data_IF_351983568261
#
_entry.id   IF_351983568261
#
_cell.length_a   1.000
_cell.length_b   1.000
_cell.length_c   1.000
_cell.angle_alpha   90.00
_cell.angle_beta   90.00
_cell.angle_gamma   90.00
#
_symmetry.space_group_name_H-M   'P 1'
#
loop_
_entity.id
_entity.type
_entity.pdbx_description
1 polymer ?
#
# COMPACT_ATOMS: atom_id res chain seq x y z
N UNK A 1 15.12 12.70 -15.69
CA UNK A 1 14.34 14.08 -16.08
C UNK A 1 15.95 14.85 -15.36
N UNK A 2 16.54 15.46 -16.02
CA UNK A 2 17.36 16.45 -15.85
C UNK A 2 17.58 17.12 -14.27
N UNK A 3 19.21 17.55 -14.03
CA UNK A 3 19.64 18.03 -13.50
C UNK A 3 19.45 19.58 -12.31
N UNK A 4 17.76 19.31 -12.17
CA UNK A 4 17.13 20.76 -11.50
C UNK A 4 17.81 20.48 -10.06
N UNK A 5 17.94 22.12 -9.50
CA UNK A 5 18.44 22.11 -8.21
C UNK A 5 17.61 21.75 -6.77
N UNK A 6 17.37 20.98 -6.45
CA UNK A 6 16.73 20.78 -4.73
C UNK A 6 15.85 21.86 -4.39
N UNK A 7 16.32 23.01 -4.66
CA UNK A 7 15.72 24.00 -4.23
C UNK A 7 14.18 24.46 -5.39
N UNK A 8 14.10 23.78 -6.59
CA UNK A 8 12.84 24.00 -7.26
C UNK A 8 11.71 23.55 -6.96
N UNK A 9 12.28 21.92 -5.85
CA UNK A 9 11.05 20.78 -6.04
C UNK A 9 10.44 21.48 -4.40
N UNK A 10 8.82 21.83 -4.78
CA UNK A 10 8.37 21.74 -2.97
C UNK A 10 7.86 20.65 -2.13
N UNK A 11 8.12 20.10 -1.16
CA UNK A 11 7.99 18.86 -0.26
C UNK A 11 6.03 18.54 -0.75
N UNK A 12 5.88 17.54 -1.35
CA UNK A 12 4.46 17.49 -1.14
C UNK A 12 3.86 17.38 0.11
N UNK A 13 2.99 18.72 0.04
CA UNK A 13 2.63 18.74 1.08
C UNK A 13 0.57 17.92 1.56
N UNK A 14 0.35 17.27 0.35
CA UNK A 14 -0.41 16.60 0.59
C UNK A 14 -2.08 16.94 -0.74
N UNK A 15 -3.02 16.35 -0.88
CA UNK A 15 -4.18 17.46 -2.11
C UNK A 15 -4.88 18.29 -1.16
N UNK A 16 -4.95 19.46 -1.70
CA UNK A 16 -5.92 20.12 -0.90
C UNK A 16 -7.59 19.93 -0.93
N UNK A 17 -8.70 19.62 -0.11
CA UNK A 17 -9.46 19.16 -0.21
C UNK A 17 -10.10 17.85 0.11
N UNK A 18 -8.69 17.11 0.27
CA UNK A 18 -9.24 15.59 -0.16
C UNK A 18 -9.78 15.12 0.95
N UNK A 19 -9.88 15.55 2.02
CA UNK A 19 -10.78 15.20 3.59
C UNK A 19 -12.18 15.28 2.99
N UNK A 20 -12.50 14.25 3.45
CA UNK A 20 -14.22 14.25 2.96
C UNK A 20 -14.85 14.18 1.62
N UNK A 21 -13.44 13.95 0.70
CA UNK A 21 -14.23 14.06 -0.92
C UNK A 21 -14.67 12.62 -1.20
N UNK A 22 -15.11 12.58 -2.61
CA UNK A 22 -15.02 10.94 -3.20
C UNK A 22 -13.81 10.62 -3.05
N UNK A 23 -12.77 11.73 -3.65
CA UNK A 23 -11.30 11.62 -3.94
C UNK A 23 -10.28 10.36 -2.73
N UNK A 24 -10.97 10.99 -1.65
CA UNK A 24 -10.45 9.98 -0.38
C UNK A 24 -11.07 9.01 -0.61
N UNK A 25 -12.37 8.41 -0.59
CA UNK A 25 -13.24 7.05 -0.58
C UNK A 25 -12.17 6.58 -1.64
N UNK A 26 -12.42 6.98 -2.96
CA UNK A 26 -11.72 6.37 -3.85
C UNK A 26 -10.32 6.12 -3.72
N UNK A 27 -9.28 6.50 -3.14
CA UNK A 27 -7.83 6.31 -3.00
C UNK A 27 -7.86 5.35 -2.25
N UNK A 28 -8.64 5.24 -0.70
CA UNK A 28 -9.01 4.40 0.15
C UNK A 28 -9.33 3.02 -0.05
N UNK A 29 -10.02 2.72 -1.46
CA UNK A 29 -10.95 1.87 -2.14
C UNK A 29 -9.86 0.87 -2.94
N UNK A 30 -9.41 2.45 -3.16
CA UNK A 30 -7.42 1.57 -4.24
C UNK A 30 -6.93 0.67 -3.89
N UNK A 31 -6.52 1.79 -2.83
CA UNK A 31 -5.43 0.45 -1.32
C UNK A 31 -6.20 -0.47 -1.06
N UNK A 32 -7.32 -0.83 -0.93
CA UNK A 32 -7.72 -1.97 -0.10
C UNK A 32 -7.75 -2.96 -1.89
N UNK A 33 -8.41 -2.70 -2.03
CA UNK A 33 -7.75 -3.41 -3.57
C UNK A 33 -6.60 -4.05 -4.42
N UNK A 34 -5.33 -2.91 -4.42
CA UNK A 34 -4.44 -3.46 -4.77
C UNK A 34 -3.86 -4.59 -3.32
N UNK A 35 -3.77 -3.77 -2.26
CA UNK A 35 -3.67 -4.53 -1.08
C UNK A 35 -4.09 -5.81 -1.41
N UNK A 36 -5.38 -6.04 -1.70
CA UNK A 36 -5.18 -7.95 -1.78
C UNK A 36 -5.11 -8.18 -3.13
N UNK A 37 -4.79 -7.47 -4.14
CA UNK A 37 -4.22 -7.59 -5.64
C UNK A 37 -3.03 -8.69 -5.06
N UNK A 38 -2.32 -7.95 -4.35
CA UNK A 38 -1.03 -8.03 -3.99
C UNK A 38 -0.80 -9.81 -3.47
N UNK A 39 -1.66 -9.67 -2.01
CA UNK A 39 -1.78 -11.19 -1.52
C UNK A 39 -2.22 -12.57 -2.07
N UNK A 40 -3.24 -12.34 -3.24
CA UNK A 40 -3.42 -12.83 -4.30
C UNK A 40 -2.53 -13.47 -5.36
N UNK A 41 -1.72 -12.31 -5.77
CA UNK A 41 -0.60 -12.71 -6.83
C UNK A 41 0.58 -13.46 -5.92
N UNK A 42 1.12 -13.84 -4.45
CA UNK A 42 1.75 -14.14 -4.06
C UNK A 42 1.23 -15.34 -4.10
N UNK A 43 -0.01 -15.50 -2.85
CA UNK A 43 -0.20 -16.99 -2.97
C UNK A 43 -0.99 -17.62 -4.56
N UNK A 44 -0.87 -16.79 -5.63
CA UNK A 44 -0.87 -17.63 -6.61
C UNK A 44 0.90 -18.22 -7.02
N UNK A 45 2.01 -17.31 -6.98
CA UNK A 45 3.12 -17.86 -7.46
C UNK A 45 3.24 -18.87 -6.28
N UNK A 46 3.09 -19.27 -5.33
CA UNK A 46 3.62 -20.05 -4.43
C UNK A 46 2.73 -21.19 -4.61
N UNK A 47 1.55 -21.58 -5.50
CA UNK A 47 0.61 -22.59 -5.97
C UNK A 47 1.49 -22.76 -7.50
N UNK A 48 2.05 -21.88 -8.51
CA UNK A 48 2.55 -22.21 -9.48
C UNK A 48 4.12 -22.92 -9.55
N UNK A 49 4.89 -22.86 -8.11
CA UNK A 49 5.90 -22.87 -7.72
C UNK A 49 5.75 -24.66 -7.39
N UNK A 50 4.70 -24.38 -6.73
CA UNK A 50 4.31 -26.17 -5.83
C UNK A 50 4.06 -27.04 -7.38
N UNK A 51 3.22 -26.13 -8.61
CA UNK A 51 3.07 -26.85 -10.06
C UNK A 51 4.47 -27.24 -10.78
N UNK A 52 5.73 -26.91 -10.25
CA UNK A 52 6.79 -26.79 -11.09
C UNK A 52 6.52 -25.40 -12.13
N UNK A 53 5.97 -24.80 -12.06
CA UNK A 53 5.64 -23.82 -13.11
C UNK A 53 6.43 -22.37 -12.56
N UNK A 54 7.89 -22.41 -12.71
CA UNK A 54 8.64 -21.66 -12.15
C UNK A 54 8.56 -20.17 -13.30
N UNK A 55 8.57 -19.91 -13.96
CA UNK A 55 7.96 -19.20 -14.73
C UNK A 55 6.95 -18.62 -14.44
N UNK A 56 6.43 -18.80 -14.34
CA UNK A 56 4.66 -18.69 -13.90
C UNK A 56 4.90 -17.94 -12.97
N UNK A 57 5.55 -18.71 -11.68
CA UNK A 57 5.37 -18.03 -10.30
C UNK A 57 5.93 -16.84 -10.71
N UNK A 58 7.37 -16.20 -11.16
CA UNK A 58 8.12 -15.24 -11.71
C UNK A 58 7.21 -14.67 -11.91
N UNK A 59 5.98 -14.20 -13.07
CA UNK A 59 5.32 -13.24 -13.33
C UNK A 59 4.20 -13.04 -12.37
N UNK A 60 3.73 -13.76 -11.45
CA UNK A 60 3.26 -13.44 -10.71
C UNK A 60 3.29 -12.72 -9.15
N UNK A 61 4.73 -12.72 -9.00
CA UNK A 61 6.05 -12.49 -8.02
C UNK A 61 5.67 -10.62 -8.69
N UNK A 62 6.39 -10.64 -9.93
CA UNK A 62 6.67 -9.64 -10.58
C UNK A 62 5.22 -8.36 -10.32
N UNK A 63 3.80 -9.51 -10.67
CA UNK A 63 3.27 -8.04 -10.32
C UNK A 63 2.57 -8.04 -8.91
N UNK A 64 2.79 -8.81 -8.40
CA UNK A 64 2.43 -8.45 -6.52
C UNK A 64 3.64 -7.01 -6.27
N UNK A 65 4.56 -7.26 -6.90
CA UNK A 65 5.41 -6.31 -6.78
C UNK A 65 5.11 -4.87 -6.79
N UNK A 66 4.56 -4.76 -8.27
CA UNK A 66 3.59 -3.96 -8.76
C UNK A 66 2.39 -3.18 -8.19
N UNK A 67 1.70 -4.16 -7.59
CA UNK A 67 0.63 -3.82 -6.74
C UNK A 67 0.87 -3.27 -5.43
N UNK A 68 1.97 -3.68 -5.19
CA UNK A 68 2.86 -3.16 -3.61
C UNK A 68 3.24 -1.51 -4.31
N UNK A 69 3.76 -1.22 -5.09
CA UNK A 69 4.08 0.19 -5.32
C UNK A 69 2.79 1.12 -6.12
N UNK A 70 1.57 0.49 -6.53
CA UNK A 70 0.64 1.10 -6.64
C UNK A 70 -0.11 1.35 -5.22
N UNK A 71 -0.45 0.52 -4.27
CA UNK A 71 -0.73 0.76 -2.81
C UNK A 71 -0.14 1.89 -1.90
N UNK A 72 1.39 1.83 -2.38
CA UNK A 72 2.10 2.70 -1.39
C UNK A 72 1.99 3.72 -2.15
N UNK A 73 1.13 3.90 -3.30
CA UNK A 73 1.27 5.33 -3.67
C UNK A 73 -0.52 6.11 -3.32
N UNK A 74 -1.22 5.45 -3.16
CA UNK A 74 -2.49 5.77 -2.62
C UNK A 74 -2.25 6.14 -1.38
N UNK A 75 -1.24 5.30 -0.62
CA UNK A 75 -1.05 5.73 1.53
C UNK A 75 -0.27 6.62 1.06
N UNK A 76 0.71 6.99 0.24
CA UNK A 76 1.61 8.34 0.21
C UNK A 76 -0.05 9.95 -0.15
N UNK A 77 -0.06 9.64 -0.82
CA UNK A 77 -1.55 10.46 -1.19
C UNK A 77 -2.50 11.04 -0.63
N UNK A 78 -2.64 9.95 0.66
CA UNK A 78 -3.57 10.01 1.68
C UNK A 78 -3.14 10.35 2.90
N UNK A 79 -1.76 10.73 2.87
CA UNK A 79 -0.39 11.22 4.26
C UNK A 79 -0.54 10.29 5.48
N UNK A 80 -1.12 8.81 4.98
CA UNK A 80 -0.66 7.42 5.78
C UNK A 80 0.56 7.11 6.10
N UNK A 81 1.70 7.69 5.40
CA UNK A 81 3.25 6.99 5.44
C UNK A 81 3.41 8.39 6.48
N UNK A 82 3.85 8.84 7.30
CA UNK A 82 4.57 9.96 7.79
C UNK A 82 5.97 9.15 8.51
N UNK A 83 6.42 10.10 9.63
CA UNK A 83 7.93 9.49 10.02
C UNK A 83 7.14 8.19 11.12
N UNK A 84 8.88 7.77 11.34
CA UNK A 84 8.52 6.01 12.12
C UNK A 84 8.10 6.33 13.68
N UNK A 85 7.71 7.47 14.34
CA UNK A 85 7.40 7.46 15.96
C UNK A 85 5.86 8.03 15.12
N UNK A 86 5.19 8.38 14.48
CA UNK A 86 3.96 8.33 14.13
C UNK A 86 3.22 7.06 13.22
N UNK A 87 3.95 6.35 12.44
CA UNK A 87 3.68 4.57 12.33
C UNK A 87 3.65 4.05 13.00
N UNK A 88 4.85 3.72 14.30
CA UNK A 88 4.91 2.61 14.96
C UNK A 88 3.59 3.23 15.92
N UNK A 89 3.10 4.25 15.73
CA UNK A 89 1.88 4.13 16.94
C UNK A 89 0.62 4.20 15.97
N UNK A 90 0.50 4.54 14.79
CA UNK A 90 -0.98 4.34 13.86
C UNK A 90 -0.82 2.33 13.78
N UNK A 91 0.52 1.95 13.51
CA UNK A 91 0.50 -0.08 13.89
C UNK A 91 -0.23 -0.43 14.84
N UNK A 92 0.16 -0.03 15.82
CA UNK A 92 0.29 0.07 17.71
C UNK A 92 -1.37 -0.15 18.02
N UNK A 93 -2.23 1.01 17.11
CA UNK A 93 -3.55 1.34 17.58
C UNK A 93 -4.35 0.47 16.46
N UNK A 94 -4.00 -0.24 15.30
CA UNK A 94 -4.30 -1.37 14.48
C UNK A 94 -4.37 -2.92 14.80
N UNK A 95 -3.70 -2.82 15.45
CA UNK A 95 -3.04 -4.09 16.27
C UNK A 95 -3.90 -4.34 17.54
N UNK A 96 -3.93 -3.61 18.55
CA UNK A 96 -4.91 -3.17 19.36
C UNK A 96 -6.39 -3.20 19.50
N UNK A 97 -6.60 -2.72 18.64
CA UNK A 97 -8.46 -2.81 17.92
C UNK A 97 -8.44 -4.28 17.14
N UNK A 98 -7.80 -5.16 16.13
CA UNK A 98 -7.66 -6.14 16.00
C UNK A 98 -7.99 -7.41 17.32
N UNK A 99 -7.03 -6.89 18.31
CA UNK A 99 -6.99 -7.56 19.57
C UNK A 99 -8.31 -7.56 20.00
N UNK A 100 -8.65 -6.58 20.67
CA UNK A 100 -9.81 -5.90 21.73
C UNK A 100 -11.07 -6.03 21.12
N UNK A 101 -11.50 -5.43 20.10
CA UNK A 101 -12.32 -5.45 19.52
C UNK A 101 -12.72 -6.58 18.05
N UNK A 102 -12.31 -7.09 17.28
CA UNK A 102 -12.02 -7.09 16.29
C UNK A 102 -12.54 -9.08 16.17
N UNK A 103 -11.10 -9.55 16.74
CA UNK A 103 -11.15 -10.59 17.22
C UNK A 103 -11.01 -10.95 18.76
N UNK A 104 -11.52 -10.70 19.99
CA UNK A 104 -11.82 -10.90 21.38
C UNK A 104 -11.61 -12.31 21.74
N UNK A 105 -10.49 -12.37 22.30
CA UNK A 105 -10.36 -13.94 23.08
C UNK A 105 -10.94 -14.99 24.04
#
# INVERSE_FOLDING_TARGET
MCGAPKSRFEPFSGIDGLAGSKTEENLKTAFAGESQANRRYLAFAQAARAAGLEDVAAVFEAAAADETLHAHSHLAYLGMVRDTGANLGAALEGETYEKEDMYPG
#
